data_IF_096177696060
#
_entry.id   IF_096177696060
#
_cell.length_a   1.000
_cell.length_b   1.000
_cell.length_c   1.000
_cell.angle_alpha   90.00
_cell.angle_beta   90.00
_cell.angle_gamma   90.00
#
_symmetry.space_group_name_H-M   'P 1'
#
loop_
_entity.id
_entity.type
_entity.pdbx_description
1 polymer ?
#
# COMPACT_ATOMS: atom_id res chain seq x y z
N UNK A 1 11.70 -0.19 -16.62
CA UNK A 1 11.39 0.84 -15.36
C UNK A 1 9.79 0.30 -14.73
N UNK A 2 9.42 0.60 -13.56
CA UNK A 2 8.82 0.27 -13.13
C UNK A 2 7.47 0.99 -13.47
N UNK A 3 6.55 0.84 -13.77
CA UNK A 3 5.39 1.28 -14.12
C UNK A 3 4.58 2.06 -13.07
N UNK A 4 4.38 1.62 -12.21
CA UNK A 4 4.66 2.46 -10.90
C UNK A 4 5.03 3.49 -11.04
N UNK A 5 3.85 4.66 -10.69
CA UNK A 5 5.04 6.38 -9.67
C UNK A 5 5.02 6.66 -8.23
N UNK A 6 5.54 7.41 -7.94
CA UNK A 6 6.13 8.44 -6.35
C UNK A 6 4.00 8.84 -6.40
N UNK A 7 4.14 9.39 -7.25
CA UNK A 7 2.79 9.70 -7.26
C UNK A 7 1.15 9.23 -7.01
N UNK A 8 1.62 8.41 -7.99
CA UNK A 8 0.73 7.27 -7.74
C UNK A 8 0.44 6.79 -6.61
N UNK A 9 1.75 5.93 -5.58
CA UNK A 9 1.66 5.47 -4.66
C UNK A 9 1.46 6.76 -3.44
N UNK A 10 1.34 7.88 -3.68
CA UNK A 10 0.61 9.20 -2.40
C UNK A 10 -0.06 9.25 -2.28
N UNK A 11 -0.69 9.45 -4.08
CA UNK A 11 -2.35 9.44 -4.03
C UNK A 11 -3.20 8.24 -3.12
N UNK A 12 -2.69 7.08 -3.26
CA UNK A 12 -3.04 6.03 -2.34
C UNK A 12 -2.79 5.78 -1.38
N UNK A 13 -1.65 6.19 -1.18
CA UNK A 13 -1.49 6.29 0.57
C UNK A 13 -2.24 7.02 1.22
N UNK A 14 -2.88 8.43 0.69
CA UNK A 14 -3.61 9.21 1.28
C UNK A 14 -4.51 9.48 1.64
N UNK A 15 -4.80 8.50 0.87
CA UNK A 15 -6.46 7.95 0.59
C UNK A 15 -6.60 6.68 1.68
N UNK A 16 -5.66 5.86 1.68
CA UNK A 16 -5.54 4.81 3.11
C UNK A 16 -5.20 5.80 4.03
N UNK A 17 -4.97 6.48 4.22
CA UNK A 17 -4.63 7.13 5.47
C UNK A 17 -5.79 7.60 6.10
N UNK A 18 -6.61 8.84 5.23
CA UNK A 18 -7.57 9.21 5.49
C UNK A 18 -9.01 8.13 5.68
N UNK A 19 -9.05 7.63 5.07
CA UNK A 19 -10.34 6.16 5.44
C UNK A 19 -9.60 5.23 7.12
N UNK A 20 -8.94 4.98 7.17
CA UNK A 20 -8.53 4.32 8.22
C UNK A 20 -8.13 5.21 9.51
N UNK A 21 -8.21 6.58 9.81
CA UNK A 21 -7.96 7.65 10.55
C UNK A 21 -8.61 7.26 12.08
N UNK A 22 -7.81 7.32 12.90
CA UNK A 22 -8.13 6.29 14.24
C UNK A 22 -8.17 5.47 14.14
N UNK A 23 -8.05 4.48 13.15
CA UNK A 23 -7.72 2.90 12.97
C UNK A 23 -6.90 2.39 13.59
N UNK A 24 -6.34 1.45 14.98
CA UNK A 24 -5.12 0.87 15.43
C UNK A 24 -5.17 -0.58 14.96
N UNK A 25 -3.90 -1.11 14.60
CA UNK A 25 -3.59 -2.36 14.76
C UNK A 25 -4.07 -3.15 15.66
N UNK A 26 -4.46 -4.53 15.97
CA UNK A 26 -5.21 -5.42 16.32
C UNK A 26 -4.64 -5.54 18.06
N UNK A 27 -4.79 -5.55 19.35
CA UNK A 27 -3.74 -6.15 20.00
C UNK A 27 -2.71 -4.66 20.56
N UNK A 28 -2.64 -3.53 19.79
CA UNK A 28 -1.93 -2.53 20.14
C UNK A 28 -2.69 -1.04 20.04
N UNK A 29 -1.81 -0.10 20.34
CA UNK A 29 -2.09 1.01 19.81
C UNK A 29 -1.13 1.86 19.23
N UNK A 30 -0.99 0.93 18.00
CA UNK A 30 -0.60 1.66 16.35
C UNK A 30 -1.50 1.57 15.78
N UNK A 31 -0.78 2.53 14.75
CA UNK A 31 -1.93 2.71 13.67
C UNK A 31 -2.11 1.35 12.32
N UNK A 32 -3.58 1.85 12.16
CA UNK A 32 -3.39 0.67 11.54
C UNK A 32 -2.42 0.58 9.65
N UNK A 33 -2.24 2.30 9.39
CA UNK A 33 -1.87 2.10 7.82
C UNK A 33 -0.15 1.64 8.31
N UNK A 34 0.67 1.39 9.51
CA UNK A 34 1.87 0.62 9.38
C UNK A 34 1.41 -0.72 8.39
N UNK A 35 0.30 -1.59 9.13
CA UNK A 35 -0.18 -2.61 8.46
C UNK A 35 -0.17 -2.94 6.51
N UNK A 36 -0.61 -1.34 6.17
CA UNK A 36 -1.16 -1.29 4.90
C UNK A 36 0.76 -0.65 4.15
N UNK A 37 1.43 -0.10 4.98
CA UNK A 37 2.88 -0.11 4.53
C UNK A 37 4.01 -1.42 4.24
N UNK A 38 3.51 -2.21 5.14
CA UNK A 38 4.18 -3.43 5.79
C UNK A 38 3.49 -4.40 3.75
N UNK A 39 2.36 -4.42 3.48
CA UNK A 39 1.63 -5.19 2.76
C UNK A 39 2.05 -4.36 1.13
N UNK A 40 2.41 -2.93 1.06
CA UNK A 40 2.83 -2.53 -0.12
C UNK A 40 4.22 -2.74 -0.25
N UNK A 41 5.07 -2.67 0.96
CA UNK A 41 6.28 -2.99 0.89
C UNK A 41 6.64 -4.70 0.26
N UNK A 42 5.82 -5.06 0.52
CA UNK A 42 6.25 -6.71 0.12
C UNK A 42 5.64 -6.42 -1.41
N UNK A 43 4.20 -6.25 -1.91
CA UNK A 43 4.25 -6.41 -3.31
C UNK A 43 5.49 -5.15 -4.18
N UNK A 44 6.09 -4.02 -3.64
CA UNK A 44 6.89 -3.89 -4.37
C UNK A 44 8.26 -4.57 -4.50
N UNK A 45 8.51 -5.16 -3.46
CA UNK A 45 9.56 -6.05 -3.92
C UNK A 45 9.33 -7.53 -4.31
N UNK A 46 8.03 -7.96 -4.45
CA UNK A 46 7.69 -8.78 -5.03
C UNK A 46 7.75 -8.77 -6.86
N UNK A 47 7.16 -7.17 -7.05
CA UNK A 47 7.50 -6.91 -9.00
C UNK A 47 8.79 -6.49 -8.87
N UNK A 48 9.42 -6.45 -7.89
CA UNK A 48 10.89 -6.17 -8.62
C UNK A 48 11.54 -7.72 -9.23
N UNK A 49 11.15 -8.42 -8.50
CA UNK A 49 11.60 -10.33 -8.89
C UNK A 49 10.65 -10.76 -10.39
N UNK A 50 9.28 -10.42 -10.17
CA UNK A 50 8.45 -10.89 -11.10
C UNK A 50 7.57 -10.09 -11.76
N UNK A 51 7.82 -8.88 -12.63
CA UNK A 51 7.13 -7.99 -13.25
C UNK A 51 6.00 -7.89 -14.40
N UNK A 52 5.26 -9.00 -14.10
CA UNK A 52 4.42 -9.15 -15.37
C UNK A 52 3.08 -8.97 -14.52
N UNK A 53 2.84 -8.57 -14.14
CA UNK A 53 1.58 -7.51 -13.00
C UNK A 53 1.59 -6.34 -13.69
N UNK A 54 0.08 -5.66 -13.57
CA UNK A 54 -0.07 -4.41 -13.62
C UNK A 54 -0.14 -3.68 -12.40
N UNK A 55 1.61 -3.13 -12.61
CA UNK A 55 2.34 -2.53 -11.42
C UNK A 55 2.05 -1.68 -10.26
N UNK A 56 1.38 -0.80 -11.43
CA UNK A 56 0.48 0.33 -10.60
C UNK A 56 -0.71 0.43 -9.74
N UNK A 57 -1.43 -0.53 -10.46
CA UNK A 57 -3.11 -1.18 -9.88
C UNK A 57 -2.41 -2.56 -8.80
N UNK A 58 -1.40 -3.01 -8.72
CA UNK A 58 -0.59 -4.07 -7.73
C UNK A 58 -0.66 -3.20 -6.43
N UNK A 59 0.56 -2.18 -6.50
CA UNK A 59 0.55 -1.27 -6.07
C UNK A 59 -1.07 0.00 -4.94
N UNK A 60 -0.78 0.21 -5.87
CA UNK A 60 -2.59 0.58 -5.50
C UNK A 60 -3.46 -0.23 -4.94
N UNK A 61 -3.66 -1.55 -5.61
CA UNK A 61 -4.55 -2.36 -4.53
C UNK A 61 -3.87 -2.84 -3.33
N UNK A 62 -3.00 -2.69 -2.88
CA UNK A 62 -1.79 -3.09 -1.77
C UNK A 62 -2.22 -2.04 -0.75
N UNK A 63 -2.06 -0.94 -1.37
CA UNK A 63 -2.65 -0.07 -0.51
C UNK A 63 -3.89 0.49 0.20
N UNK A 64 -4.33 0.45 -1.05
CA UNK A 64 -6.01 0.33 -0.71
C UNK A 64 -7.25 -1.35 -0.29
N UNK A 65 -6.39 -2.38 -0.04
CA UNK A 65 -7.25 -3.42 0.05
C UNK A 65 -8.44 -4.06 1.13
N UNK A 66 -7.77 -2.81 2.18
CA UNK A 66 -8.92 -2.97 3.45
C UNK A 66 -9.93 -2.18 3.59
N UNK A 67 -9.79 -0.73 2.62
CA UNK A 67 -10.87 0.75 2.53
C UNK A 67 -11.93 0.08 2.67
#
# INVERSE_FOLDING_TARGET
>A
MPTWTQEDYIQAFRFAAQAHLGQTYPGTDLPYLMHLSFVCMEMIAALAVEPQANETLAVQSALLHDV
#
